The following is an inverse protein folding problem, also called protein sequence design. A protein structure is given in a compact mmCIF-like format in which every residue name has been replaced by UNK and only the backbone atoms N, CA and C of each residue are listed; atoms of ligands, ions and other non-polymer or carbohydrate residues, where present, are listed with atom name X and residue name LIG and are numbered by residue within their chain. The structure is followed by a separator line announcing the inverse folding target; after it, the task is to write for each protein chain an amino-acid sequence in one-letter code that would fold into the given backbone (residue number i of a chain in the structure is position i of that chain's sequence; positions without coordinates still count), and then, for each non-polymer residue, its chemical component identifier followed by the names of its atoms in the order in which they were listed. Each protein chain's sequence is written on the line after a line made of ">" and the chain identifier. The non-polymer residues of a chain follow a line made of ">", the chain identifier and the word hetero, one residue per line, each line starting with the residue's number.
data_IF_810943734234
#
_entry.id   IF_810943734234
#
_cell.length_a   1.000
_cell.length_b   1.000
_cell.length_c   1.000
_cell.angle_alpha   90.00
_cell.angle_beta   90.00
_cell.angle_gamma   90.00
#
_symmetry.space_group_name_H-M   'P 1'
#
loop_
_entity.id
_entity.type
_entity.pdbx_description
1 polymer ?
#
# COMPACT_ATOMS: atom_id res chain seq x y z
N UNK A 1 5.07 0.92 18.53
CA UNK A 1 5.57 0.25 17.93
C UNK A 1 4.82 0.18 16.42
N UNK A 2 5.44 -0.20 15.11
CA UNK A 2 4.88 0.10 13.95
C UNK A 2 3.91 -0.92 13.68
N UNK A 3 2.88 -0.31 13.17
CA UNK A 3 1.53 -1.37 12.51
C UNK A 3 1.56 -1.39 10.98
N UNK A 4 1.45 -2.71 10.90
CA UNK A 4 1.32 -2.74 9.45
C UNK A 4 -0.26 -3.24 8.91
N UNK A 5 -0.68 -2.55 7.94
CA UNK A 5 -2.06 -2.58 7.69
C UNK A 5 -2.27 -2.50 6.19
N UNK A 6 -3.48 -2.69 5.76
CA UNK A 6 -4.15 -3.02 4.12
C UNK A 6 -5.18 -1.81 4.28
N UNK A 7 -5.01 -1.10 3.37
CA UNK A 7 -6.33 0.10 3.25
C UNK A 7 -6.84 -0.39 1.77
N UNK A 8 -7.65 -0.33 2.21
CA UNK A 8 -9.15 -0.61 0.98
C UNK A 8 -10.02 0.43 0.70
N UNK A 9 -9.75 0.20 -0.60
CA UNK A 9 -10.42 1.92 -1.24
C UNK A 9 -11.37 1.85 -2.20
N UNK A 10 -12.58 2.14 -2.47
CA UNK A 10 -13.82 1.95 -3.71
C UNK A 10 -12.75 2.30 -5.31
N UNK A 11 -13.07 1.64 -5.91
CA UNK A 11 -12.14 2.05 -7.21
C UNK A 11 -13.10 3.34 -7.84
N UNK A 12 -12.52 4.21 -8.54
CA UNK A 12 -12.99 5.74 -8.71
C UNK A 12 -13.85 5.10 -10.45
N UNK A 13 -13.39 3.97 -10.95
CA UNK A 13 -13.71 3.89 -12.05
C UNK A 13 -13.36 2.12 -12.08
N UNK A 14 -14.76 1.41 -12.42
CA UNK A 14 -14.22 -0.39 -12.54
C UNK A 14 -15.04 -1.01 -11.69
N UNK A 15 -14.72 -2.15 -11.12
CA UNK A 15 -15.19 -3.26 -10.30
C UNK A 15 -13.99 -4.15 -9.63
N UNK A 16 -13.04 -3.21 -9.71
CA UNK A 16 -11.66 -3.88 -8.65
C UNK A 16 -11.72 -2.94 -7.33
N UNK A 17 -11.42 -3.46 -6.44
CA UNK A 17 -11.04 -2.88 -5.07
C UNK A 17 -9.31 -2.04 -5.29
N UNK A 18 -9.20 -1.16 -5.05
CA UNK A 18 -8.06 -0.67 -4.89
C UNK A 18 -7.45 -0.81 -3.54
N UNK A 19 -6.52 -1.22 -3.14
CA UNK A 19 -5.24 -1.31 -2.17
C UNK A 19 -3.95 -0.58 -2.21
N UNK A 20 -3.71 -0.76 -0.21
CA UNK A 20 -2.12 -0.09 -0.51
C UNK A 20 -1.87 -0.36 0.41
N UNK A 21 -0.54 -0.77 1.07
CA UNK A 21 0.11 -1.43 2.46
C UNK A 21 0.78 -0.29 3.05
N UNK A 22 -0.05 0.05 4.29
CA UNK A 22 0.37 1.13 5.28
C UNK A 22 1.09 0.64 5.99
N UNK A 23 2.29 1.44 6.73
CA UNK A 23 2.89 1.26 7.80
C UNK A 23 3.30 2.79 8.49
N UNK A 24 2.15 2.67 9.85
CA UNK A 24 2.02 3.24 10.92
C UNK A 24 3.24 3.43 11.71
N UNK A 25 3.27 4.16 12.43
CA UNK A 25 4.57 4.35 13.22
C UNK A 25 4.21 4.09 14.73
N UNK A 26 3.26 4.04 15.04
CA UNK A 26 2.74 3.61 16.10
C UNK A 26 1.85 4.87 17.14
N UNK A 27 2.65 5.83 16.95
CA UNK A 27 2.78 7.14 17.94
C UNK A 27 1.77 8.53 17.34
N UNK A 28 1.01 8.10 16.60
CA UNK A 28 0.00 9.11 16.18
C UNK A 28 0.40 9.71 14.44
N UNK A 29 1.57 9.07 14.59
CA UNK A 29 2.36 9.79 12.86
C UNK A 29 1.41 9.45 11.78
N UNK A 30 1.42 10.50 10.73
CA UNK A 30 1.35 10.07 9.49
C UNK A 30 1.37 8.88 9.06
N UNK A 31 0.72 7.76 8.45
CA UNK A 31 1.38 6.32 8.10
C UNK A 31 1.93 6.80 6.58
N UNK A 32 2.58 6.15 6.74
CA UNK A 32 3.36 5.76 4.73
C UNK A 32 2.93 4.40 4.01
N UNK A 33 1.88 5.05 3.26
CA UNK A 33 1.25 4.13 2.23
C UNK A 33 1.94 3.97 0.95
N UNK A 34 2.21 2.61 0.58
CA UNK A 34 2.41 2.24 -0.40
C UNK A 34 1.52 1.53 -1.44
N UNK A 35 1.47 2.31 -2.52
CA UNK A 35 0.60 2.12 -3.25
C UNK A 35 0.88 1.66 -4.98
N UNK A 36 0.71 0.74 -5.46
CA UNK A 36 1.13 0.69 -7.04
C UNK A 36 -0.14 1.18 -7.86
N UNK A 37 -0.08 2.60 -8.51
CA UNK A 37 -0.42 3.44 -9.54
C UNK A 37 -0.37 3.40 -10.97
N UNK A 38 -1.76 3.77 -11.57
CA UNK A 38 -0.60 3.75 -13.25
C UNK A 38 -1.40 3.01 -13.57
N UNK A 39 -1.13 2.92 -15.06
CA UNK A 39 -2.07 2.11 -16.08
C UNK A 39 -1.13 1.10 -16.75
N UNK A 40 -2.17 0.13 -17.63
CA UNK A 40 -1.48 -1.45 -17.94
C UNK A 40 0.14 -0.43 -18.71
N UNK A 41 0.57 -1.39 -18.36
CA UNK A 41 1.95 -1.16 -19.11
C UNK A 41 2.84 0.36 -18.37
N UNK A 42 1.95 1.11 -17.54
CA UNK A 42 3.35 2.12 -16.52
C UNK A 42 2.86 2.04 -15.50
N UNK A 43 2.84 0.70 -14.53
CA UNK A 43 2.26 0.65 -13.24
C UNK A 43 3.82 1.02 -12.84
N UNK A 44 3.59 1.94 -11.37
CA UNK A 44 4.88 2.50 -10.87
C UNK A 44 4.73 2.15 -9.32
N UNK A 45 5.60 2.06 -8.72
CA UNK A 45 5.17 1.99 -7.25
C UNK A 45 5.14 3.89 -6.90
N UNK A 46 4.34 4.30 -5.49
CA UNK A 46 4.78 5.27 -5.21
C UNK A 46 4.96 4.87 -3.05
N UNK A 47 5.32 5.76 -2.47
CA UNK A 47 5.19 5.70 -1.28
C UNK A 47 5.01 7.28 -0.58
N UNK A 48 3.70 7.45 -0.02
CA UNK A 48 3.50 8.82 0.15
C UNK A 48 3.45 8.53 1.60
N UNK A 49 3.18 10.03 2.59
CA UNK A 49 3.09 9.92 3.96
C UNK A 49 1.47 10.84 3.64
N UNK A 50 0.65 10.13 4.09
CA UNK A 50 -0.77 10.22 3.83
C UNK A 50 -1.34 9.56 5.35
N UNK A 51 -2.84 9.88 5.46
CA UNK A 51 -4.31 9.07 6.01
C UNK A 51 -5.09 8.28 5.05
N UNK A 52 -4.96 7.32 5.33
CA UNK A 52 -5.91 6.56 4.08
C UNK A 52 -7.62 7.13 3.96
N UNK A 53 -7.97 7.46 5.17
CA UNK A 53 -9.32 7.48 5.22
C UNK A 53 -9.44 9.20 4.34
N UNK A 54 -8.23 10.36 4.05
CA UNK A 54 -8.19 11.51 3.85
C UNK A 54 -8.23 11.36 2.24
N UNK A 55 -7.39 9.64 1.60
CA UNK A 55 -7.21 10.39 -0.02
C UNK A 55 -8.11 9.68 -1.01
N UNK A 56 -9.08 8.67 -0.82
CA UNK A 56 -9.55 7.98 -1.64
C UNK A 56 -11.30 7.71 -0.70
N UNK A 57 -12.09 7.09 -1.22
CA UNK A 57 -13.31 6.38 -0.68
C UNK A 57 -12.64 5.59 -0.15
N UNK A 58 -12.34 5.60 1.25
CA UNK A 58 -12.03 4.40 2.59
C UNK A 58 -12.89 3.82 2.38
N UNK A 59 -12.91 2.37 2.11
CA UNK A 59 -14.15 1.41 3.03
C UNK A 59 -13.09 0.95 4.35
N UNK A 60 -12.35 0.36 4.73
CA UNK A 60 -11.53 -0.13 5.56
C UNK A 60 -10.07 -0.41 5.69
N UNK A 61 -9.94 -0.58 6.98
CA UNK A 61 -8.11 -1.25 7.16
C UNK A 61 -8.30 -2.56 7.32
N UNK A 62 -7.30 -3.37 6.89
CA UNK A 62 -7.74 -4.96 7.42
C UNK A 62 -5.58 -5.03 7.61
N UNK A 63 -6.15 -5.20 9.64
CA UNK A 63 -4.26 -5.55 10.12
C UNK A 63 -4.34 -6.66 9.66
N UNK A 64 -2.57 -6.35 9.17
CA UNK A 64 -1.74 -7.48 8.85
C UNK A 64 -0.73 -7.97 9.74
N UNK A 65 -0.60 -7.31 10.55
CA UNK A 65 0.62 -7.47 11.85
C UNK A 65 1.17 -6.71 12.56
N UNK A 66 2.13 -6.21 13.28
CA UNK A 66 2.82 -5.31 13.91
C UNK A 66 4.58 -5.86 13.38
N UNK A 67 5.13 -4.37 12.89
CA UNK A 67 6.52 -4.73 12.87
C UNK A 67 7.79 -4.00 13.71
N UNK A 68 8.87 -4.76 14.07
CA UNK A 68 9.46 -4.27 14.86
C UNK A 68 10.22 -3.24 13.97
N UNK A 69 10.77 -2.21 15.09
CA UNK A 69 11.41 -0.95 14.47
C UNK A 69 12.62 -1.09 13.84
N UNK A 70 13.22 -2.04 14.20
CA UNK A 70 14.46 -2.46 14.05
C UNK A 70 14.53 -3.11 12.49
N UNK A 71 13.46 -3.86 12.46
CA UNK A 71 13.30 -4.54 10.64
C UNK A 71 12.44 -3.94 9.64
N UNK A 72 12.35 -2.64 10.04
CA UNK A 72 12.05 -1.39 9.15
C UNK A 72 12.57 -1.23 8.16
N UNK A 73 13.75 -0.79 7.66
CA UNK A 73 14.82 -0.91 6.95
C UNK A 73 14.95 -2.09 5.45
N UNK A 74 15.00 -3.27 6.72
CA UNK A 74 14.78 -4.46 5.66
C UNK A 74 13.38 -4.85 4.64
N UNK A 75 12.24 -4.10 5.90
CA UNK A 75 11.05 -4.05 5.14
C UNK A 75 10.85 -3.15 3.99
N UNK A 76 11.34 -1.71 3.86
CA UNK A 76 11.43 -0.90 3.14
C UNK A 76 12.03 -1.27 2.03
N UNK A 77 13.51 -2.17 2.26
CA UNK A 77 14.03 -2.67 0.85
C UNK A 77 13.42 -3.64 0.17
N UNK A 78 12.57 -4.51 0.64
CA UNK A 78 11.53 -5.54 0.27
C UNK A 78 10.54 -4.75 -0.54
N UNK A 79 10.12 -3.67 -0.24
CA UNK A 79 9.00 -2.93 -0.91
C UNK A 79 9.83 -2.87 -2.50
N UNK A 80 11.09 -2.15 -2.18
CA UNK A 80 11.81 -1.26 -2.91
C UNK A 80 12.82 -1.92 -4.03
N UNK A 81 12.84 -3.73 -3.88
CA UNK A 81 13.00 -4.51 -4.44
C UNK A 81 11.78 -5.44 -5.63
N UNK A 82 10.55 -5.16 -4.78
CA UNK A 82 9.78 -6.24 -5.06
C UNK A 82 8.91 -6.11 -6.28
N UNK A 83 8.72 -6.88 -7.57
CA UNK A 83 8.45 -6.33 -8.67
C UNK A 83 7.03 -6.13 -8.94
N UNK A 84 6.82 -5.53 -9.48
CA UNK A 84 5.60 -4.67 -10.11
C UNK A 84 5.30 -5.58 -11.32
N UNK A 85 4.28 -5.98 -10.98
CA UNK A 85 3.61 -7.30 -12.32
C UNK A 85 2.55 -6.42 -13.25
N UNK A 86 3.86 -6.02 -14.40
CA UNK A 86 3.10 -5.01 -15.40
C UNK A 86 2.40 -5.82 -16.34
N UNK A 87 2.45 -7.31 -16.28
CA UNK A 87 1.77 -8.43 -17.37
C UNK A 87 0.32 -8.78 -17.29
N UNK A 88 -0.74 -8.51 -15.70
CA UNK A 88 -1.18 -8.71 -15.11
C UNK A 88 -2.43 -8.02 -15.83
N UNK A 89 -3.27 -8.17 -17.11
CA UNK A 89 -4.26 -7.44 -17.53
C UNK A 89 -5.77 -7.23 -16.00
N UNK A 90 -5.48 -7.94 -14.97
CA UNK A 90 -6.44 -7.68 -13.78
C UNK A 90 -5.72 -6.81 -13.01
N UNK A 91 -6.76 -5.67 -12.25
CA UNK A 91 -6.78 -4.56 -11.88
C UNK A 91 -6.43 -4.85 -10.13
N UNK A 92 -5.43 -6.00 -9.82
CA UNK A 92 -4.45 -6.30 -8.97
C UNK A 92 -3.58 -6.60 -8.95
N UNK A 93 -2.34 -5.53 -8.81
CA UNK A 93 -0.74 -5.68 -8.71
C UNK A 93 -0.77 -6.19 -8.05
N UNK A 94 0.34 -7.20 -8.11
CA UNK A 94 0.96 -8.23 -7.57
C UNK A 94 2.36 -8.06 -6.70
N UNK A 95 2.38 -7.47 -5.39
CA UNK A 95 3.71 -7.50 -5.02
C UNK A 95 4.26 -8.97 -4.74
N UNK A 96 5.44 -9.56 -5.40
CA UNK A 96 5.76 -10.53 -5.05
C UNK A 96 7.12 -10.84 -4.76
#
# INVERSE_FOLDING_TARGET
>A
MPNLYIAMYEAGTGNYEHWALCLGDGDGNVPTIFEVSGEHGTFAKSAVQDEPESRLVHKRNIGVGEVNERDIPEFLKVIDDAKVDNETRSGIVRIT
#
